data_IF_896621896027
#
_entry.id   IF_896621896027
#
_cell.length_a   1.000
_cell.length_b   1.000
_cell.length_c   1.000
_cell.angle_alpha   90.00
_cell.angle_beta   90.00
_cell.angle_gamma   90.00
#
_symmetry.space_group_name_H-M   'P 1'
#
loop_
_entity.id
_entity.type
_entity.pdbx_description
1 polymer ?
#
# COMPACT_ATOMS: atom_id res chain seq x y z
N UNK A 1 -15.87 -12.52 38.23
CA UNK A 1 -15.61 -11.35 37.90
C UNK A 1 -14.28 -11.76 37.14
N UNK A 2 -14.58 -12.00 35.79
CA UNK A 2 -13.45 -12.01 35.02
C UNK A 2 -12.36 -10.68 34.96
N UNK A 3 -11.67 -10.61 35.65
CA UNK A 3 -10.14 -9.89 35.27
C UNK A 3 -10.29 -9.09 33.98
N UNK A 4 -10.98 -8.62 33.21
CA UNK A 4 -10.17 -8.24 31.97
C UNK A 4 -8.61 -7.27 32.22
N UNK A 5 -7.97 -7.96 31.80
CA UNK A 5 -6.35 -7.85 31.67
C UNK A 5 -6.40 -6.45 30.50
N UNK A 6 -6.63 -5.33 30.71
CA UNK A 6 -6.49 -4.05 29.95
C UNK A 6 -4.52 -4.52 29.41
N UNK A 7 -4.03 -4.81 28.52
CA UNK A 7 -2.64 -4.21 27.96
C UNK A 7 -2.44 -3.08 27.69
N UNK A 8 -1.90 -2.24 28.03
CA UNK A 8 -1.52 -0.93 28.30
C UNK A 8 -1.26 0.29 26.97
N UNK A 9 -1.21 -1.02 26.09
CA UNK A 9 -0.93 -0.78 24.39
C UNK A 9 -1.88 -0.70 23.53
N UNK A 10 -3.40 0.79 23.94
CA UNK A 10 -3.99 1.59 23.32
C UNK A 10 -3.85 1.99 21.69
N UNK A 11 -2.72 1.04 20.94
CA UNK A 11 -2.47 0.96 20.12
C UNK A 11 -3.84 0.25 18.88
N UNK A 12 -4.70 1.12 18.39
CA UNK A 12 -5.72 0.81 17.69
C UNK A 12 -5.27 0.54 16.54
N UNK A 13 -5.24 -0.95 16.07
CA UNK A 13 -4.51 -1.23 14.83
C UNK A 13 -5.93 -1.10 13.56
N UNK A 14 -5.69 0.18 12.92
CA UNK A 14 -6.70 0.71 12.14
C UNK A 14 -6.47 -0.27 11.03
N UNK A 15 -7.00 -1.10 10.56
CA UNK A 15 -7.28 -1.85 9.48
C UNK A 15 -7.51 -1.05 8.13
N UNK A 16 -6.44 -1.55 6.98
CA UNK A 16 -6.85 -0.44 5.85
C UNK A 16 -7.72 -1.05 5.14
N UNK A 17 -8.41 -0.47 4.35
CA UNK A 17 -10.04 -0.79 3.99
C UNK A 17 -9.50 -1.14 2.23
N UNK A 18 -8.39 0.13 1.34
CA UNK A 18 -8.30 -0.19 0.11
C UNK A 18 -7.79 0.82 -0.22
N UNK A 19 -6.72 0.56 -0.84
CA UNK A 19 -5.94 1.37 -1.55
C UNK A 19 -6.83 2.50 -2.73
N UNK A 20 -7.19 3.47 -2.88
CA UNK A 20 -7.42 4.67 -3.71
C UNK A 20 -6.41 5.18 -4.19
N UNK A 21 -5.50 5.26 -4.36
CA UNK A 21 -4.87 6.06 -5.41
C UNK A 21 -3.31 5.44 -5.35
N UNK A 22 -2.15 5.67 -6.29
CA UNK A 22 -0.81 5.67 -7.03
C UNK A 22 -0.46 6.54 -7.18
N UNK A 23 0.71 7.03 -6.91
CA UNK A 23 1.56 8.21 -7.17
C UNK A 23 3.17 7.53 -7.37
N UNK A 24 3.75 7.74 -8.88
CA UNK A 24 5.59 7.42 -8.42
C UNK A 24 6.15 9.07 -7.93
N UNK A 25 7.34 8.95 -7.56
CA UNK A 25 7.58 10.10 -7.06
C UNK A 25 8.82 10.32 -7.31
N UNK A 26 9.91 11.02 -8.26
CA UNK A 26 11.22 11.03 -7.88
C UNK A 26 11.73 11.64 -6.71
N UNK A 27 12.44 10.91 -6.17
CA UNK A 27 13.51 11.63 -5.25
C UNK A 27 15.41 10.86 -5.18
N UNK A 28 16.14 12.30 -5.55
CA UNK A 28 17.44 12.46 -6.02
C UNK A 28 18.05 11.10 -6.97
N UNK A 29 17.39 10.94 -8.22
CA UNK A 29 17.37 10.45 -9.14
C UNK A 29 17.13 8.57 -8.80
N UNK A 30 16.33 8.39 -7.64
CA UNK A 30 15.66 7.02 -7.62
C UNK A 30 14.32 7.47 -7.71
N UNK A 31 13.37 6.32 -8.08
CA UNK A 31 11.62 6.37 -7.96
C UNK A 31 11.11 5.34 -7.05
N UNK A 32 9.98 6.30 -6.15
CA UNK A 32 9.20 5.97 -5.14
C UNK A 32 8.25 5.70 -5.28
N UNK A 33 7.54 4.30 -5.20
CA UNK A 33 6.01 4.28 -5.70
C UNK A 33 4.93 4.40 -3.75
N UNK A 34 3.97 5.27 -4.24
CA UNK A 34 3.00 5.75 -3.08
C UNK A 34 2.53 5.12 -3.39
N UNK A 35 1.26 4.84 -2.19
CA UNK A 35 -0.08 4.14 -2.11
C UNK A 35 -0.66 4.90 -1.42
N UNK A 36 -2.00 5.58 -1.96
CA UNK A 36 -3.04 6.08 -0.83
C UNK A 36 -4.03 5.11 -0.15
N UNK A 37 -3.51 5.28 0.92
CA UNK A 37 -4.71 4.03 1.39
C UNK A 37 -5.99 4.49 2.51
N UNK A 38 -6.77 4.22 2.28
CA UNK A 38 -8.12 4.70 3.20
C UNK A 38 -8.28 3.83 4.17
N UNK A 39 -8.14 4.19 5.53
CA UNK A 39 -8.33 4.02 6.51
C UNK A 39 -9.32 3.53 6.77
N UNK A 40 -10.44 4.83 6.90
CA UNK A 40 -11.67 4.84 7.60
C UNK A 40 -12.66 5.56 6.16
N UNK A 41 -13.39 4.76 5.68
CA UNK A 41 -14.34 5.64 4.96
C UNK A 41 -15.41 6.01 5.15
N UNK A 42 -15.96 6.65 6.88
CA UNK A 42 -16.96 6.98 7.27
C UNK A 42 -16.74 8.53 7.60
N UNK A 43 -14.84 8.79 7.73
CA UNK A 43 -14.53 9.79 7.99
C UNK A 43 -13.37 9.97 6.94
N UNK A 44 -13.43 9.61 5.72
CA UNK A 44 -12.38 9.67 4.53
C UNK A 44 -11.06 9.78 5.32
N UNK A 45 -10.59 8.94 6.10
CA UNK A 45 -9.19 9.41 6.57
C UNK A 45 -8.62 8.39 5.52
N UNK A 46 -7.48 8.90 4.57
CA UNK A 46 -6.54 8.33 4.18
C UNK A 46 -4.87 9.18 3.97
N UNK A 47 -4.06 7.88 4.14
CA UNK A 47 -2.71 8.56 4.44
C UNK A 47 -2.25 7.97 3.09
N UNK A 48 -0.89 8.73 2.81
CA UNK A 48 0.16 8.03 1.78
C UNK A 48 1.07 7.47 2.09
N UNK A 49 1.57 5.80 1.75
CA UNK A 49 2.49 4.98 2.00
C UNK A 49 2.96 4.46 0.89
N UNK A 50 4.41 4.18 1.63
CA UNK A 50 5.53 3.47 0.40
C UNK A 50 4.74 1.98 -0.10
N UNK A 51 4.70 1.75 -1.32
CA UNK A 51 3.83 1.02 -1.98
C UNK A 51 4.68 -0.53 -1.22
N UNK A 52 5.71 -0.76 -0.83
CA UNK A 52 6.44 -1.80 -1.00
C UNK A 52 5.78 -2.48 0.53
N UNK A 53 6.36 -1.30 1.47
CA UNK A 53 5.67 -1.49 2.48
C UNK A 53 4.05 -2.01 2.93
N UNK A 54 3.21 -1.79 2.22
CA UNK A 54 1.94 -1.89 2.69
C UNK A 54 1.76 -3.65 1.56
N UNK A 55 2.86 -3.24 0.47
CA UNK A 55 2.85 -4.73 -0.14
C UNK A 55 2.92 -6.36 1.07
N UNK A 56 3.67 -5.70 1.59
CA UNK A 56 4.48 -6.68 2.48
C UNK A 56 3.76 -6.92 3.98
N UNK A 57 2.92 -5.64 4.58
CA UNK A 57 2.22 -5.83 5.69
C UNK A 57 0.78 -6.35 5.07
N UNK A 58 0.37 -5.88 4.11
CA UNK A 58 -1.20 -6.27 3.79
C UNK A 58 -1.48 -6.64 2.20
N UNK A 59 -0.52 -7.53 2.13
CA UNK A 59 -0.67 -7.89 0.41
C UNK A 59 -1.73 -8.48 0.40
N UNK A 60 -3.13 -8.23 0.97
CA UNK A 60 -4.56 -8.39 0.61
C UNK A 60 -5.14 -7.65 -0.25
N UNK A 61 -4.38 -6.11 0.00
CA UNK A 61 -5.29 -4.56 -0.76
C UNK A 61 -4.32 -5.01 -1.72
N UNK A 62 -3.36 -5.79 -2.71
CA UNK A 62 -3.47 -6.02 -4.12
C UNK A 62 -3.65 -7.40 -4.91
N UNK A 63 -4.22 -8.56 -3.50
CA UNK A 63 -4.75 -9.91 -4.30
C UNK A 63 -5.59 -9.62 -5.21
N UNK A 64 -6.47 -8.41 -5.45
CA UNK A 64 -7.13 -8.05 -6.63
C UNK A 64 -6.48 -7.88 -8.05
N UNK A 65 -6.89 -8.79 -9.17
CA UNK A 65 -6.50 -8.08 -10.27
C UNK A 65 -6.19 -6.89 -10.59
N UNK A 66 -4.96 -6.44 -10.76
CA UNK A 66 -4.44 -5.13 -11.26
C UNK A 66 -4.74 -4.04 -12.17
N UNK A 67 -6.06 -3.56 -12.49
CA UNK A 67 -6.86 -2.82 -13.13
C UNK A 67 -5.78 -1.58 -14.12
N UNK A 68 -4.40 -1.60 -13.02
CA UNK A 68 -3.46 -0.53 -13.49
C UNK A 68 -1.99 -1.74 -13.71
N UNK A 69 -2.53 -2.47 -15.07
CA UNK A 69 -1.11 -3.09 -15.84
C UNK A 69 -0.47 -1.77 -16.30
N UNK A 70 0.40 -1.48 -15.74
CA UNK A 70 1.28 -0.47 -16.26
C UNK A 70 2.31 -0.61 -17.70
N UNK A 71 1.77 -0.51 -18.91
CA UNK A 71 2.34 -0.81 -19.89
C UNK A 71 3.68 -0.41 -20.43
N UNK A 72 4.98 -1.15 -19.56
CA UNK A 72 5.59 -0.61 -19.71
C UNK A 72 7.28 -2.03 -19.33
N UNK A 73 6.67 -3.08 -19.46
CA UNK A 73 7.74 -4.31 -18.60
C UNK A 73 8.57 -5.18 -19.70
N UNK A 74 8.03 -4.80 -20.76
CA UNK A 74 8.67 -5.87 -21.43
C UNK A 74 9.50 -5.74 -22.96
N UNK A 75 9.92 -4.24 -23.28
CA UNK A 75 10.97 -4.04 -24.57
C UNK A 75 12.64 -3.64 -24.09
N UNK A 76 13.23 -4.25 -22.96
CA UNK A 76 14.29 -4.28 -23.06
C UNK A 76 14.63 -5.11 -22.34
N UNK A 77 14.89 -6.69 -23.86
CA UNK A 77 15.55 -7.84 -23.31
C UNK A 77 15.37 -8.60 -24.99
N UNK A 78 16.71 -7.88 -25.53
CA UNK A 78 17.68 -8.48 -27.06
C UNK A 78 17.86 -7.57 -27.69
N UNK A 79 19.60 -7.63 -27.22
CA UNK A 79 20.30 -7.71 -28.50
C UNK A 79 20.65 -8.95 -29.11
N UNK A 80 20.38 -8.80 -30.16
CA UNK A 80 20.90 -10.34 -30.98
C UNK A 80 22.11 -9.49 -32.00
N UNK A 81 22.82 -10.35 -32.34
CA UNK A 81 24.10 -10.09 -32.47
C UNK A 81 24.14 -10.09 -34.24
#
# INVERSE_FOLDING_TARGET
MDEVQVRENLTYEKRPVTVVDHKLKELRGKSISLVKILWDVAIGEATWEVKSHIKEQYPFLFSGKPIFEDKNSYLLGGIVT
#
